data_IF_397407045310
#
_entry.id   IF_397407045310
#
_cell.length_a   1.000
_cell.length_b   1.000
_cell.length_c   1.000
_cell.angle_alpha   90.00
_cell.angle_beta   90.00
_cell.angle_gamma   90.00
#
_symmetry.space_group_name_H-M   'P 1'
#
loop_
_entity.id
_entity.type
_entity.pdbx_description
1 polymer ?
#
# COMPACT_ATOMS: atom_id res chain seq x y z
N UNK A 1 15.38 1.40 11.95
CA UNK A 1 15.99 0.17 11.86
C UNK A 1 15.21 0.06 10.22
N UNK A 2 14.07 0.07 10.03
CA UNK A 2 13.43 -0.58 8.68
C UNK A 2 13.66 0.29 7.13
N UNK A 3 13.99 1.65 7.39
CA UNK A 3 14.53 2.65 6.43
C UNK A 3 15.98 2.34 6.05
N UNK A 4 16.69 2.65 7.12
CA UNK A 4 18.55 1.51 7.10
C UNK A 4 18.53 0.30 5.87
N UNK A 5 17.49 -0.48 6.60
CA UNK A 5 17.52 -1.78 5.30
C UNK A 5 17.18 -1.75 4.23
N UNK A 6 16.25 -0.30 3.98
CA UNK A 6 15.56 -0.26 2.81
C UNK A 6 16.78 0.42 2.23
N UNK A 7 17.68 0.76 2.15
CA UNK A 7 18.53 1.85 1.99
C UNK A 7 20.05 0.68 1.68
N UNK A 8 20.58 -0.02 2.71
CA UNK A 8 21.25 -1.16 2.28
C UNK A 8 20.89 -1.97 1.34
N UNK A 9 19.55 -2.28 0.86
CA UNK A 9 18.68 -3.11 0.05
C UNK A 9 18.52 -2.76 -1.39
N UNK A 10 19.34 -1.15 -1.40
CA UNK A 10 19.76 -0.36 -2.50
C UNK A 10 17.85 0.45 -3.14
N UNK A 11 16.99 0.54 -2.15
CA UNK A 11 15.79 0.51 -2.36
C UNK A 11 15.96 2.35 -2.46
N UNK A 12 15.01 3.36 -3.25
CA UNK A 12 14.73 4.24 -3.36
C UNK A 12 13.37 5.56 -2.47
N UNK A 13 12.40 4.41 -2.36
CA UNK A 13 11.20 4.76 -1.63
C UNK A 13 10.91 3.85 -0.48
N UNK A 14 9.61 4.15 -0.08
CA UNK A 14 8.74 3.32 1.10
C UNK A 14 7.90 3.61 0.92
N UNK A 15 6.87 2.62 0.82
CA UNK A 15 5.52 3.13 0.71
C UNK A 15 4.82 2.09 1.86
N UNK A 16 3.79 2.79 3.05
CA UNK A 16 3.55 2.20 4.14
C UNK A 16 1.44 2.09 4.17
N UNK A 17 1.30 1.32 4.36
CA UNK A 17 -0.15 1.21 4.85
C UNK A 17 -0.51 2.14 5.78
N UNK A 18 -1.12 3.46 5.36
CA UNK A 18 -1.45 3.98 6.36
C UNK A 18 -3.35 3.55 6.94
N UNK A 19 -4.01 2.85 5.93
CA UNK A 19 -4.94 2.21 6.09
C UNK A 19 -5.53 1.31 5.46
N UNK A 20 -5.79 -0.35 5.36
CA UNK A 20 -6.04 -0.93 5.16
C UNK A 20 -7.59 -1.73 4.95
N UNK A 21 -8.22 -2.78 4.06
CA UNK A 21 -9.32 -3.10 4.28
C UNK A 21 -9.90 -3.11 5.62
N UNK A 22 -9.74 -3.48 6.78
CA UNK A 22 -9.99 -3.46 7.93
C UNK A 22 -10.79 -2.17 7.93
N UNK A 23 -10.24 -1.21 7.70
CA UNK A 23 -10.80 0.60 8.38
C UNK A 23 -9.95 1.06 9.32
N UNK A 24 -8.42 0.04 9.95
CA UNK A 24 -7.96 0.55 10.99
C UNK A 24 -6.92 1.59 10.49
N UNK A 25 -6.32 3.26 10.98
CA UNK A 25 -5.54 3.94 10.58
C UNK A 25 -4.14 3.67 11.21
N UNK A 26 -3.49 3.92 10.37
CA UNK A 26 -1.90 3.37 11.44
C UNK A 26 -1.29 5.13 11.54
N UNK A 27 -2.34 5.78 11.78
CA UNK A 27 -1.70 7.00 11.85
C UNK A 27 -2.59 8.14 12.83
N UNK A 28 -2.52 9.32 13.85
CA UNK A 28 -3.44 9.87 14.29
C UNK A 28 -4.37 10.35 13.51
N UNK A 29 -5.81 10.09 13.42
CA UNK A 29 -7.02 10.27 12.71
C UNK A 29 -7.96 10.98 13.28
N UNK A 30 -8.08 12.29 12.95
CA UNK A 30 -9.20 13.13 14.07
C UNK A 30 -10.92 12.46 13.52
N UNK A 31 -10.89 11.53 12.46
CA UNK A 31 -11.89 11.71 11.98
C UNK A 31 -12.37 10.13 12.44
N UNK A 32 -11.79 9.38 13.13
CA UNK A 32 -12.22 7.91 13.51
C UNK A 32 -11.47 7.57 14.76
N UNK A 33 -11.37 7.30 16.38
CA UNK A 33 -10.79 6.50 17.40
C UNK A 33 -10.71 5.02 16.95
N UNK A 34 -10.44 4.99 15.53
CA UNK A 34 -10.46 3.37 15.39
C UNK A 34 -8.98 3.37 14.40
N UNK A 35 -7.61 3.78 15.42
CA UNK A 35 -6.45 3.78 14.78
C UNK A 35 -5.34 3.26 16.40
N UNK A 36 -3.56 3.72 15.44
CA UNK A 36 -3.10 2.88 16.23
C UNK A 36 -2.56 4.03 17.63
N UNK A 37 -3.67 4.94 17.23
CA UNK A 37 -2.39 6.30 18.12
C UNK A 37 -3.70 5.87 19.79
N UNK A 38 -4.81 5.33 19.48
CA UNK A 38 -6.12 5.70 20.21
C UNK A 38 -6.71 4.45 20.84
N UNK A 39 -6.48 3.67 20.15
CA UNK A 39 -7.46 2.29 20.09
C UNK A 39 -5.70 1.71 20.72
N UNK A 40 -4.78 1.55 20.71
CA UNK A 40 -3.61 0.98 21.39
C UNK A 40 -3.28 1.91 22.35
N UNK A 41 -2.36 0.66 23.61
CA UNK A 41 -1.85 1.14 24.32
C UNK A 41 0.14 1.47 23.62
N UNK A 42 0.46 0.72 22.67
CA UNK A 42 1.25 1.56 21.77
C UNK A 42 1.19 3.15 21.69
N UNK A 43 0.08 3.69 21.35
CA UNK A 43 -0.05 4.92 21.75
C UNK A 43 0.87 6.18 20.53
N UNK A 44 1.25 5.40 19.19
CA UNK A 44 2.44 6.39 18.88
C UNK A 44 2.00 6.14 17.12
N UNK A 45 2.28 7.61 16.63
CA UNK A 45 1.65 7.96 15.10
C UNK A 45 3.08 6.90 14.22
N UNK A 46 2.69 5.81 13.33
CA UNK A 46 3.62 4.59 13.11
C UNK A 46 3.91 5.64 11.52
N UNK A 47 2.64 6.14 10.70
CA UNK A 47 3.34 7.13 9.55
C UNK A 47 3.89 8.20 9.84
N UNK A 48 3.63 8.89 10.74
CA UNK A 48 4.85 10.01 11.20
C UNK A 48 6.25 9.77 11.41
N UNK A 49 6.26 8.74 12.17
CA UNK A 49 7.75 8.18 12.50
C UNK A 49 8.28 7.52 11.56
N UNK A 50 7.70 6.88 10.57
CA UNK A 50 8.63 6.41 9.59
C UNK A 50 8.58 7.55 7.97
N UNK A 51 7.83 8.49 8.05
CA UNK A 51 7.80 9.78 7.38
C UNK A 51 9.30 10.53 7.51
N UNK A 52 8.86 10.73 9.01
CA UNK A 52 10.26 11.15 9.53
C UNK A 52 11.96 10.71 9.42
N UNK A 53 11.42 9.33 9.64
CA UNK A 53 12.72 8.52 9.32
C UNK A 53 13.33 8.54 7.56
N UNK A 54 12.34 8.32 6.83
CA UNK A 54 13.13 8.87 5.10
C UNK A 54 12.90 9.76 5.04
N UNK A 55 12.52 11.12 5.36
CA UNK A 55 13.19 12.62 5.18
C UNK A 55 14.46 12.43 5.89
N UNK A 56 14.86 12.08 7.29
CA UNK A 56 15.98 12.00 7.89
C UNK A 56 17.18 11.40 7.12
N UNK A 57 16.89 10.14 6.77
CA UNK A 57 17.39 9.19 5.63
C UNK A 57 17.88 9.56 4.07
N UNK A 58 16.93 10.67 3.65
CA UNK A 58 17.16 10.68 1.96
C UNK A 58 16.12 9.62 1.04
N UNK A 59 15.12 9.03 2.04
CA UNK A 59 14.28 7.90 0.80
C UNK A 59 13.27 8.59 0.97
N UNK A 60 12.44 8.70 -0.24
CA UNK A 60 11.17 8.76 -0.67
C UNK A 60 10.34 8.31 0.06
N UNK A 61 9.27 9.13 0.54
CA UNK A 61 8.22 8.09 0.95
C UNK A 61 6.74 8.46 0.34
N UNK A 62 6.36 7.19 0.53
CA UNK A 62 4.80 7.33 -0.27
C UNK A 62 3.83 6.52 0.61
N UNK A 63 2.33 6.53 0.63
CA UNK A 63 1.67 5.93 1.56
C UNK A 63 0.22 4.77 0.54
N UNK A 64 0.00 3.77 1.36
CA UNK A 64 -0.78 3.00 0.76
C UNK A 64 -2.33 3.53 1.60
N UNK A 65 -3.28 3.58 0.59
CA UNK A 65 -4.60 3.70 1.51
C UNK A 65 -5.91 2.79 0.84
N UNK A 66 -6.54 2.33 1.36
CA UNK A 66 -7.85 1.62 0.84
C UNK A 66 -8.85 2.56 0.81
N UNK A 67 -9.22 2.68 -0.60
CA UNK A 67 -10.13 3.92 -0.76
C UNK A 67 -11.35 3.53 -0.77
N UNK A 68 -11.38 2.27 -1.35
CA UNK A 68 -12.83 1.31 -1.53
C UNK A 68 -13.25 0.39 -0.46
N UNK A 69 -12.32 0.01 -0.25
CA UNK A 69 -12.46 -1.22 1.09
C UNK A 69 -12.80 -0.60 2.30
N UNK A 70 -13.85 -0.81 2.80
CA UNK A 70 -13.57 -0.48 4.64
C UNK A 70 -14.55 -1.74 5.76
N UNK A 71 -13.60 -2.71 6.10
CA UNK A 71 -14.59 -3.62 6.63
C UNK A 71 -15.28 -2.64 7.87
N UNK A 72 -14.96 -1.72 8.57
CA UNK A 72 -15.22 -1.06 9.97
C UNK A 72 -16.10 -0.45 9.51
N UNK A 73 -17.14 0.18 8.41
CA UNK A 73 -17.60 0.95 8.57
C UNK A 73 -19.30 0.26 7.60
N UNK A 74 -20.12 0.38 8.31
CA UNK A 74 -21.76 0.04 7.56
C UNK A 74 -21.42 0.13 5.71
N UNK A 75 -21.60 1.24 5.54
CA UNK A 75 -21.65 1.45 3.72
C UNK A 75 -20.11 1.49 3.45
N UNK A 76 -19.00 0.63 3.55
CA UNK A 76 -17.79 -0.05 3.23
C UNK A 76 -18.60 -0.47 2.38
N UNK A 77 -17.18 -0.30 0.88
CA UNK A 77 -17.17 -0.97 -0.78
C UNK A 77 -16.87 -2.36 -0.76
N UNK A 78 -17.17 -2.61 -1.50
CA UNK A 78 -17.24 -4.02 -2.71
C UNK A 78 -18.20 -4.96 -2.19
N UNK A 79 -19.73 -4.38 -2.00
CA UNK A 79 -20.80 -5.21 -1.85
C UNK A 79 -21.26 -5.05 -3.16
N UNK A 80 -21.16 -4.27 -4.20
CA UNK A 80 -21.12 -5.02 -5.76
C UNK A 80 -20.56 -5.76 -6.05
N UNK A 81 -19.26 -6.49 -5.71
CA UNK A 81 -18.21 -7.00 -6.24
C UNK A 81 -18.44 -8.57 -5.74
N UNK A 82 -19.23 -8.93 -4.72
CA UNK A 82 -18.98 -10.23 -4.33
C UNK A 82 -18.25 -10.95 -3.59
N UNK A 83 -18.10 -12.09 -4.15
CA UNK A 83 -16.99 -13.38 -2.93
C UNK A 83 -15.60 -12.73 -3.86
N UNK A 84 -14.58 -13.05 -2.78
CA UNK A 84 -13.02 -12.59 -3.52
C UNK A 84 -12.82 -13.58 -3.85
N UNK A 85 -11.47 -13.52 -4.86
CA UNK A 85 -10.79 -15.17 -4.91
C UNK A 85 -10.43 -15.85 -4.55
N UNK A 86 -10.24 -15.32 -2.70
CA UNK A 86 -9.76 -16.03 -1.89
C UNK A 86 -10.55 -17.49 -1.11
N UNK A 87 -10.65 -18.82 -1.78
CA UNK A 87 -10.87 -19.64 -1.57
C UNK A 87 -12.81 -19.89 -1.43
N UNK A 88 -14.12 -18.73 -2.23
CA UNK A 88 -15.10 -18.70 -2.58
C UNK A 88 -15.84 -18.59 -1.12
N UNK A 89 -15.05 -18.00 -0.13
CA UNK A 89 -16.13 -18.06 1.32
C UNK A 89 -15.95 -16.68 1.59
N UNK A 90 -14.75 -15.86 1.41
CA UNK A 90 -14.79 -14.50 1.92
C UNK A 90 -14.95 -13.67 0.75
N UNK A 91 -16.39 -12.34 1.46
CA UNK A 91 -16.67 -11.35 0.49
C UNK A 91 -16.01 -10.34 0.36
N UNK A 92 -15.77 -9.60 -0.74
CA UNK A 92 -15.57 -7.79 -0.46
C UNK A 92 -15.37 -6.93 0.21
N UNK A 93 -16.76 -7.29 0.53
CA UNK A 93 -17.71 -6.14 1.92
C UNK A 93 -17.30 -7.30 2.95
N UNK A 94 -17.28 -6.39 4.30
CA UNK A 94 -17.98 -6.55 5.81
C UNK A 94 -19.83 -6.97 5.73
N UNK A 95 -20.27 -8.50 5.07
CA UNK A 95 -21.46 -8.90 5.20
C UNK A 95 -21.67 -9.63 6.59
N UNK A 96 -20.63 -9.61 7.10
CA UNK A 96 -20.87 -10.63 8.57
C UNK A 96 -21.96 -9.59 9.72
N UNK A 97 -20.85 -7.88 9.74
CA UNK A 97 -21.86 -7.33 10.74
C UNK A 97 -22.68 -6.26 10.49
N UNK A 98 -22.34 -5.99 8.82
CA UNK A 98 -23.35 -5.39 8.01
C UNK A 98 -23.91 -6.05 7.07
N UNK A 99 -24.80 -7.16 7.11
CA UNK A 99 -25.03 -8.03 6.24
C UNK A 99 -26.42 -7.55 5.01
N UNK A 100 -26.87 -6.28 5.31
CA UNK A 100 -28.02 -5.92 4.26
C UNK A 100 -26.95 -5.12 3.13
N UNK A 101 -26.61 -5.82 2.37
CA UNK A 101 -25.60 -5.16 1.17
C UNK A 101 -26.36 -4.58 0.09
N UNK A 102 -28.05 -4.84 0.38
CA UNK A 102 -29.10 -3.87 -0.45
C UNK A 102 -29.13 -2.61 -0.26
N UNK A 103 -28.66 -2.30 0.71
CA UNK A 103 -29.02 -0.77 1.20
C UNK A 103 -27.90 0.01 1.52
N UNK A 104 -26.53 -0.29 1.51
CA UNK A 104 -24.80 0.18 1.20
C UNK A 104 -25.25 1.33 0.55
N UNK A 105 -24.69 2.37 1.10
CA UNK A 105 -24.92 3.74 0.06
C UNK A 105 -22.91 3.88 0.57
N UNK A 106 -22.31 3.74 -0.82
CA UNK A 106 -21.19 3.93 -0.42
C UNK A 106 -20.60 5.32 -0.67
N UNK A 107 -21.50 6.24 -0.81
CA UNK A 107 -21.45 7.45 -0.96
C UNK A 107 -20.78 7.66 0.56
N UNK A 108 -21.60 7.83 1.39
CA UNK A 108 -21.95 8.03 2.66
C UNK A 108 -20.42 7.56 3.39
N UNK A 109 -20.01 6.61 3.31
CA UNK A 109 -18.70 6.05 4.02
C UNK A 109 -17.71 6.77 3.01
N UNK A 110 -17.50 7.74 1.97
CA UNK A 110 -16.78 8.37 0.88
C UNK A 110 -16.48 9.56 1.11
N UNK A 111 -17.71 10.63 1.57
CA UNK A 111 -17.52 11.57 2.55
C UNK A 111 -17.18 11.47 3.92
N UNK A 112 -17.61 10.52 4.64
CA UNK A 112 -17.35 10.81 6.15
C UNK A 112 -16.55 10.43 6.33
N UNK A 113 -15.54 9.18 5.51
CA UNK A 113 -14.22 8.68 6.35
C UNK A 113 -13.36 8.61 4.92
N UNK A 114 -13.41 8.67 3.91
CA UNK A 114 -12.28 8.31 3.43
C UNK A 114 -12.00 9.19 2.48
N UNK A 115 -12.82 10.54 2.13
CA UNK A 115 -12.12 11.71 1.49
C UNK A 115 -11.94 12.88 2.61
N UNK A 116 -12.00 12.18 3.86
CA UNK A 116 -11.36 13.26 5.15
C UNK A 116 -9.93 12.36 5.64
N UNK A 117 -9.92 11.30 5.70
CA UNK A 117 -8.77 10.58 6.01
C UNK A 117 -7.97 10.69 4.87
N UNK A 118 -7.97 10.67 3.29
CA UNK A 118 -7.18 11.16 2.73
C UNK A 118 -6.68 12.41 2.53
N UNK A 119 -7.36 13.34 3.06
CA UNK A 119 -7.01 14.66 3.16
C UNK A 119 -5.91 14.67 4.26
N UNK A 120 -6.12 14.11 5.56
CA UNK A 120 -5.05 14.00 6.64
C UNK A 120 -4.24 13.52 6.24
N UNK A 121 -3.78 12.40 5.43
CA UNK A 121 -3.01 11.81 4.58
C UNK A 121 -1.38 12.70 3.85
N UNK A 122 -2.46 13.27 3.10
CA UNK A 122 -1.98 13.96 2.06
C UNK A 122 -1.44 15.27 2.68
N UNK A 123 -1.48 15.91 3.77
CA UNK A 123 -1.34 16.97 4.41
C UNK A 123 -0.41 16.87 6.18
N UNK A 124 -0.82 15.85 6.50
CA UNK A 124 0.12 15.68 7.53
C UNK A 124 1.62 15.38 7.60
N UNK A 125 1.74 14.66 7.10
CA UNK A 125 2.85 14.03 6.73
C UNK A 125 4.22 13.67 5.92
N UNK A 126 4.43 15.41 5.54
CA UNK A 126 5.19 16.37 4.60
C UNK A 126 5.15 15.72 3.15
N UNK A 127 6.17 15.79 2.53
CA UNK A 127 6.54 15.56 0.49
C UNK A 127 6.23 14.10 0.74
N UNK A 128 5.14 13.61 -0.02
CA UNK A 128 4.85 12.27 -0.50
C UNK A 128 5.18 12.44 -2.16
N UNK A 129 5.83 11.04 -2.63
CA UNK A 129 6.15 10.57 -3.88
C UNK A 129 5.01 9.95 -4.47
N UNK A 130 4.35 9.19 -3.95
CA UNK A 130 3.40 8.39 -4.61
C UNK A 130 2.14 7.99 -3.02
N UNK A 131 1.17 7.91 -3.93
CA UNK A 131 -0.31 7.66 -3.02
C UNK A 131 -0.85 6.30 -3.95
N UNK A 132 -0.72 5.12 -3.17
CA UNK A 132 -1.10 3.61 -3.36
C UNK A 132 -2.36 3.31 -3.46
N UNK A 133 -3.57 3.84 -3.66
CA UNK A 133 -5.06 3.09 -3.81
C UNK A 133 -5.19 1.70 -4.51
N UNK A 134 -6.28 1.04 -3.87
CA UNK A 134 -6.30 -0.30 -4.11
C UNK A 134 -7.87 -0.71 -4.70
N UNK A 135 -8.04 -1.77 -4.89
CA UNK A 135 -9.55 -2.69 -5.05
C UNK A 135 -10.52 -1.70 -5.48
N UNK A 136 -10.80 -0.93 -6.68
CA UNK A 136 -11.70 -0.05 -6.85
C UNK A 136 -13.16 -0.91 -7.59
N UNK A 137 -13.42 -1.43 -6.50
CA UNK A 137 -15.06 -2.23 -6.58
C UNK A 137 -16.16 -1.41 -6.80
N UNK A 138 -16.48 -0.51 -6.13
CA UNK A 138 -17.69 0.43 -5.77
C UNK A 138 -17.80 2.07 -5.93
N UNK A 139 -16.38 2.55 -5.99
CA UNK A 139 -16.25 4.01 -6.07
C UNK A 139 -16.47 4.32 -7.19
N UNK A 140 -17.87 5.33 -7.74
CA UNK A 140 -17.41 5.69 -9.32
C UNK A 140 -16.60 6.81 -9.49
N UNK A 141 -16.68 6.75 -10.64
CA UNK A 141 -15.59 7.33 -11.57
C UNK A 141 -15.72 8.87 -10.90
N UNK A 142 -16.62 10.12 -10.75
CA UNK A 142 -16.67 10.79 -9.74
C UNK A 142 -15.86 11.23 -8.87
N UNK A 143 -16.18 10.31 -7.94
CA UNK A 143 -15.72 9.98 -6.69
C UNK A 143 -13.28 9.91 -7.14
N UNK A 144 -13.43 8.51 -7.56
CA UNK A 144 -11.92 8.62 -8.13
C UNK A 144 -11.32 9.98 -8.90
N UNK A 145 -12.10 10.87 -9.58
CA UNK A 145 -11.34 11.94 -10.21
C UNK A 145 -11.39 13.01 -9.04
N UNK A 146 -12.32 12.86 -8.25
CA UNK A 146 -12.13 13.51 -6.96
C UNK A 146 -11.34 13.25 -5.79
N UNK A 147 -10.75 11.90 -5.69
CA UNK A 147 -9.49 11.71 -4.98
C UNK A 147 -8.17 12.07 -5.95
N UNK A 148 -8.48 12.22 -7.63
CA UNK A 148 -7.20 12.27 -8.07
C UNK A 148 -6.78 13.75 -7.98
N UNK A 149 -7.98 14.92 -8.16
CA UNK A 149 -7.55 16.37 -8.14
C UNK A 149 -7.26 16.82 -6.89
N UNK A 150 -7.80 15.66 -5.51
CA UNK A 150 -7.40 16.02 -4.33
C UNK A 150 -6.18 15.77 -4.36
N UNK A 151 -5.64 14.87 -4.44
CA UNK A 151 -4.11 14.36 -3.94
C UNK A 151 -3.14 15.56 -4.99
N UNK A 152 -3.72 15.95 -6.06
CA UNK A 152 -3.11 17.10 -7.16
C UNK A 152 -2.93 18.33 -6.54
N UNK A 153 -3.93 18.42 -5.62
CA UNK A 153 -4.00 19.75 -4.76
C UNK A 153 -3.19 20.07 -3.49
N UNK A 154 -3.21 19.08 -3.20
CA UNK A 154 -2.32 18.73 -1.92
C UNK A 154 -1.07 18.51 -1.98
N UNK A 155 -0.50 17.67 -3.06
CA UNK A 155 0.94 17.26 -3.35
C UNK A 155 1.08 17.53 -4.49
N UNK A 156 1.41 18.36 -5.32
CA UNK A 156 1.04 18.39 -6.69
C UNK A 156 2.21 17.44 -7.16
N UNK A 157 3.03 16.99 -6.48
CA UNK A 157 4.06 16.11 -7.29
C UNK A 157 4.06 14.56 -6.81
N UNK A 158 3.01 13.99 -6.17
CA UNK A 158 2.56 12.52 -5.73
C UNK A 158 2.12 12.34 -6.86
N UNK A 159 3.12 10.87 -7.06
CA UNK A 159 2.34 9.85 -8.19
C UNK A 159 0.58 8.92 -7.96
N UNK A 160 0.08 8.91 -8.75
CA UNK A 160 -1.17 8.03 -8.51
C UNK A 160 -1.07 7.14 -9.10
N UNK A 161 -1.16 5.65 -8.47
CA UNK A 161 -0.94 4.46 -8.92
C UNK A 161 -2.69 4.13 -9.85
N UNK A 162 -2.47 3.34 -11.14
CA UNK A 162 -3.78 3.40 -12.03
C UNK A 162 -4.74 2.75 -10.90
N UNK A 163 -4.49 2.11 -9.87
CA UNK A 163 -5.79 1.35 -8.71
C UNK A 163 -6.53 2.28 -8.08
N UNK A 164 -6.31 3.75 -8.37
CA UNK A 164 -7.46 4.62 -8.06
C UNK A 164 -8.62 4.47 -8.53
N UNK A 165 -9.27 3.66 -9.88
CA UNK A 165 -9.83 3.00 -10.64
C UNK A 165 -10.12 4.42 -11.82
N UNK A 166 -11.23 3.61 -12.47
CA UNK A 166 -11.65 4.32 -13.22
C UNK A 166 -10.96 4.80 -14.66
N UNK A 167 -9.66 4.76 -15.21
CA UNK A 167 -9.65 5.50 -15.95
C UNK A 167 -7.98 6.41 -15.22
N UNK A 168 -8.24 6.77 -14.23
CA UNK A 168 -7.05 7.93 -13.53
C UNK A 168 -5.94 7.04 -13.19
N UNK A 169 -4.59 7.75 -12.73
CA UNK A 169 -3.53 7.12 -11.92
C UNK A 169 -2.29 7.76 -13.34
N UNK A 170 -0.85 8.50 -12.41
CA UNK A 170 -0.37 8.52 -13.47
C UNK A 170 0.43 7.62 -13.54
N UNK A 171 0.97 6.48 -13.49
CA UNK A 171 1.52 5.22 -13.38
C UNK A 171 0.68 4.16 -13.30
N UNK A 172 1.21 2.58 -13.85
CA UNK A 172 0.41 1.47 -14.10
C UNK A 172 1.53 0.61 -12.66
N UNK A 173 0.29 -0.14 -12.62
CA UNK A 173 0.47 -1.09 -11.00
C UNK A 173 0.56 -2.23 -12.28
N UNK A 174 1.03 -3.25 -12.33
CA UNK A 174 0.77 -4.28 -12.71
C UNK A 174 -0.10 -5.30 -11.60
N UNK A 175 -0.77 -6.63 -11.89
CA UNK A 175 -1.19 -7.30 -10.73
C UNK A 175 -0.58 -7.97 -9.94
N UNK A 176 -1.08 -8.33 -8.78
CA UNK A 176 0.48 -8.51 -7.43
C UNK A 176 1.18 -9.72 -8.23
N UNK A 177 2.20 -9.55 -7.72
CA UNK A 177 3.17 -10.71 -7.98
C UNK A 177 3.67 -10.85 -9.36
N UNK A 178 2.44 -9.98 -10.26
CA UNK A 178 2.77 -10.44 -11.99
C UNK A 178 4.37 -9.88 -12.23
N UNK A 179 4.94 -10.41 -13.16
CA UNK A 179 6.30 -9.72 -13.50
C UNK A 179 6.39 -10.24 -15.49
N UNK A 180 5.96 -8.53 -15.56
CA UNK A 180 5.65 -8.91 -17.09
C UNK A 180 6.72 -9.04 -17.63
N UNK A 181 6.72 -9.44 -19.26
CA UNK A 181 7.99 -9.60 -20.12
C UNK A 181 8.21 -8.49 -20.76
N UNK A 182 7.08 -7.63 -21.09
CA UNK A 182 7.04 -6.24 -22.16
C UNK A 182 7.60 -5.45 -21.42
N UNK A 183 8.76 -4.82 -22.73
CA UNK A 183 9.27 -3.59 -22.10
C UNK A 183 8.37 -2.47 -21.94
N UNK A 184 7.92 -1.52 -21.37
CA UNK A 184 7.54 -0.68 -20.92
C UNK A 184 7.73 0.59 -21.50
N UNK A 185 9.22 0.97 -21.83
CA UNK A 185 9.60 2.34 -23.10
C UNK A 185 9.50 3.29 -21.78
N UNK A 186 8.74 4.17 -22.32
CA UNK A 186 8.52 5.92 -21.51
C UNK A 186 7.20 5.66 -20.57
N UNK A 187 6.36 4.92 -20.42
CA UNK A 187 5.48 4.64 -19.43
C UNK A 187 6.07 4.28 -18.26
N UNK A 188 5.91 4.98 -16.65
CA UNK A 188 5.71 4.58 -15.79
C UNK A 188 5.13 3.60 -15.15
N UNK A 189 6.07 2.63 -14.99
CA UNK A 189 5.08 0.84 -14.54
C UNK A 189 5.91 0.98 -13.33
N UNK A 190 4.81 -0.10 -12.12
CA UNK A 190 5.68 -0.75 -11.41
C UNK A 190 4.76 -2.03 -10.94
N UNK A 191 5.67 -3.15 -10.42
CA UNK A 191 5.30 -4.55 -9.76
C UNK A 191 5.26 -5.01 -8.43
N UNK A 192 4.22 -4.59 -7.68
CA UNK A 192 3.81 -5.17 -6.50
C UNK A 192 4.06 -6.82 -5.93
N UNK A 193 5.05 -6.81 -5.23
CA UNK A 193 5.42 -8.35 -4.84
C UNK A 193 5.72 -8.56 -3.32
N UNK A 194 5.38 -9.65 -2.78
CA UNK A 194 5.69 -10.18 -1.55
C UNK A 194 7.11 -11.07 -1.69
N UNK A 195 7.48 -10.77 0.06
CA UNK A 195 8.99 -11.75 -0.27
C UNK A 195 8.58 -13.21 0.28
N UNK A 196 7.13 -13.69 0.67
CA UNK A 196 6.82 -15.10 0.88
C UNK A 196 5.51 -15.09 -0.08
N UNK A 197 4.56 -15.49 0.17
CA UNK A 197 3.44 -15.54 -0.51
C UNK A 197 2.19 -14.93 0.39
N UNK A 198 2.41 -13.96 1.41
CA UNK A 198 1.69 -12.99 2.20
C UNK A 198 1.71 -11.62 1.79
N UNK A 199 0.78 -11.07 2.05
CA UNK A 199 1.06 -9.62 2.14
C UNK A 199 1.49 -8.83 3.55
N UNK A 200 0.65 -9.49 4.80
CA UNK A 200 0.53 -9.07 5.96
C UNK A 200 1.83 -10.32 6.08
N UNK A 201 2.33 -10.20 7.93
CA UNK A 201 2.49 -11.01 8.46
C UNK A 201 2.19 -12.76 8.51
N UNK A 202 2.28 -13.65 8.30
CA UNK A 202 1.88 -15.11 8.63
C UNK A 202 3.06 -15.76 9.19
N UNK A 203 3.04 -15.98 10.78
CA UNK A 203 4.01 -17.17 11.29
C UNK A 203 4.41 -18.31 10.98
N UNK A 204 3.51 -19.06 9.76
CA UNK A 204 3.56 -20.12 9.25
C UNK A 204 3.98 -20.45 8.08
N UNK A 205 3.85 -18.93 7.11
CA UNK A 205 4.22 -18.33 5.93
C UNK A 205 5.83 -18.86 5.51
N UNK A 206 6.54 -19.59 5.74
CA UNK A 206 8.18 -19.70 5.25
C UNK A 206 8.44 -19.96 3.96
N UNK A 207 7.55 -19.82 2.65
CA UNK A 207 8.11 -20.02 1.24
C UNK A 207 8.66 -18.92 1.02
N UNK A 208 10.37 -17.99 1.62
CA UNK A 208 10.64 -17.01 1.21
C UNK A 208 11.08 -17.26 0.00
N UNK A 209 11.34 -16.37 -1.01
CA UNK A 209 11.92 -16.52 -2.09
C UNK A 209 13.62 -15.73 -1.73
N UNK A 210 14.46 -16.28 -2.61
CA UNK A 210 15.75 -16.45 -2.22
C UNK A 210 15.93 -14.99 -2.81
N UNK A 211 17.11 -14.62 -2.00
CA UNK A 211 18.24 -13.74 -2.69
C UNK A 211 18.43 -13.31 -4.03
N UNK A 212 18.97 -14.44 -4.52
CA UNK A 212 19.22 -14.51 -6.23
C UNK A 212 17.89 -14.59 -7.00
N UNK A 213 16.75 -15.20 -6.63
CA UNK A 213 15.41 -15.11 -7.36
C UNK A 213 15.16 -13.56 -7.21
N UNK A 214 14.69 -12.83 -6.01
CA UNK A 214 14.64 -11.57 -5.53
C UNK A 214 15.86 -10.29 -6.68
N UNK A 215 17.26 -10.54 -6.80
CA UNK A 215 18.03 -9.77 -7.37
C UNK A 215 17.54 -9.99 -9.17
N UNK A 216 17.21 -11.10 -9.40
CA UNK A 216 16.89 -11.73 -11.16
C UNK A 216 15.43 -11.17 -11.36
N UNK A 217 14.46 -11.20 -10.12
CA UNK A 217 13.25 -10.40 -10.66
C UNK A 217 13.62 -8.81 -10.71
N UNK A 218 14.13 -8.09 -9.89
CA UNK A 218 14.50 -6.67 -9.95
C UNK A 218 15.49 -6.47 -11.17
N UNK A 219 16.19 -7.30 -11.46
CA UNK A 219 17.23 -6.86 -13.22
C UNK A 219 16.59 -7.34 -14.18
N UNK A 220 15.35 -8.40 -14.16
CA UNK A 220 14.33 -8.38 -15.00
C UNK A 220 13.09 -7.14 -15.72
N UNK A 221 13.15 -6.29 -14.49
CA UNK A 221 12.23 -5.63 -14.52
C UNK A 221 12.45 -4.82 -14.95
N UNK A 222 13.48 -3.84 -13.87
CA UNK A 222 14.00 -3.03 -14.17
C UNK A 222 14.45 -2.58 -15.96
N UNK A 223 15.42 -3.57 -16.20
CA UNK A 223 15.42 -4.10 -18.02
C UNK A 223 14.31 -3.52 -18.74
N UNK A 224 13.26 -3.69 -18.54
CA UNK A 224 11.82 -2.99 -19.01
C UNK A 224 11.32 -1.80 -18.57
N UNK A 225 11.53 -1.02 -17.96
CA UNK A 225 11.42 -0.03 -17.29
C UNK A 225 10.33 0.21 -16.09
N UNK A 226 10.08 -1.26 -15.41
CA UNK A 226 9.45 -1.27 -14.32
C UNK A 226 9.98 -1.11 -13.06
N UNK A 227 9.55 -0.36 -12.12
CA UNK A 227 10.07 -0.28 -10.16
C UNK A 227 9.76 -1.74 -9.87
N UNK A 228 10.44 -2.27 -9.36
CA UNK A 228 9.73 -3.45 -8.44
C UNK A 228 9.92 -2.90 -6.66
N UNK A 229 8.39 -3.07 -6.57
CA UNK A 229 7.84 -2.65 -5.08
C UNK A 229 7.67 -3.97 -4.10
N UNK A 230 9.00 -4.33 -3.93
CA UNK A 230 9.15 -5.31 -2.71
C UNK A 230 8.09 -5.20 -1.23
N UNK A 231 7.17 -5.97 -0.99
CA UNK A 231 6.73 -5.73 0.29
C UNK A 231 7.47 -6.56 1.40
N UNK A 232 7.16 -5.68 2.57
CA UNK A 232 7.90 -6.61 3.93
C UNK A 232 6.67 -6.78 4.89
N UNK A 233 6.05 -8.00 5.42
CA UNK A 233 5.31 -8.04 6.61
C UNK A 233 6.03 -8.14 8.14
N UNK A 234 5.75 -6.78 8.78
CA UNK A 234 6.56 -6.93 9.99
C UNK A 234 5.52 -7.94 11.11
N UNK A 235 6.45 -8.61 12.38
CA UNK A 235 5.25 -8.96 12.95
C UNK A 235 5.02 -8.55 14.19
N UNK A 236 4.11 -9.09 15.22
CA UNK A 236 3.24 -8.08 16.09
C UNK A 236 4.32 -7.38 17.18
N UNK A 237 4.92 -7.77 16.88
CA UNK A 237 6.16 -6.54 17.70
C UNK A 237 6.77 -5.50 16.88
N UNK A 238 6.47 -4.97 15.52
CA UNK A 238 7.05 -4.07 14.78
C UNK A 238 8.02 -4.38 14.08
N UNK A 239 8.62 -5.75 14.45
CA UNK A 239 9.99 -6.33 13.49
C UNK A 239 9.63 -6.96 12.38
N UNK A 240 10.95 -6.25 11.70
CA UNK A 240 10.92 -7.00 9.87
C UNK A 240 11.41 -8.69 10.46
N UNK A 241 10.69 -9.98 9.69
CA UNK A 241 11.10 -10.90 9.98
C UNK A 241 12.43 -11.13 9.84
N UNK A 242 13.37 -12.10 10.74
CA UNK A 242 14.84 -12.30 10.12
C UNK A 242 14.81 -12.43 8.45
N UNK A 243 14.18 -13.67 8.25
CA UNK A 243 14.41 -13.95 6.73
C UNK A 243 14.14 -12.31 5.85
N UNK A 244 13.44 -12.02 5.31
CA UNK A 244 13.32 -10.97 5.04
C UNK A 244 14.72 -9.71 5.30
N UNK A 245 15.13 -9.76 6.57
CA UNK A 245 16.31 -8.80 6.67
C UNK A 245 17.80 -9.38 6.12
N UNK A 246 17.75 -10.66 5.85
CA UNK A 246 18.77 -11.50 5.44
C UNK A 246 18.89 -11.71 4.07
N UNK A 247 17.42 -11.69 3.51
CA UNK A 247 17.01 -11.67 1.83
C UNK A 247 17.89 -10.36 1.66
N UNK A 248 17.16 -9.42 2.15
CA UNK A 248 17.40 -8.01 1.65
C UNK A 248 18.61 -7.17 1.70
N UNK A 249 19.28 -7.89 2.88
CA UNK A 249 21.07 -7.60 2.73
C UNK A 249 21.49 -7.72 1.61
N UNK A 250 21.46 -9.30 1.87
CA UNK A 250 22.11 -10.20 0.51
C UNK A 250 21.48 -9.60 -0.64
N UNK A 251 20.47 -9.22 -1.43
CA UNK A 251 19.83 -7.94 -2.25
C UNK A 251 21.22 -7.24 -2.46
N UNK A 252 21.38 -6.07 -1.56
CA UNK A 252 21.81 -5.03 -1.13
C UNK A 252 23.23 -5.06 -1.81
N UNK A 253 24.37 -6.21 -1.03
CA UNK A 253 25.64 -6.85 -1.22
C UNK A 253 25.47 -7.02 -2.92
N UNK A 254 24.55 -7.87 -3.25
CA UNK A 254 24.60 -8.50 -4.60
C UNK A 254 24.55 -7.07 -5.54
N UNK A 255 23.82 -6.43 -5.73
CA UNK A 255 23.84 -5.01 -6.29
C UNK A 255 24.91 -4.09 -6.52
N UNK A 256 25.05 -3.88 -5.37
CA UNK A 256 26.88 -3.10 -5.37
C UNK A 256 27.84 -3.55 -6.13
N UNK A 257 28.20 -5.76 -6.00
CA UNK A 257 29.01 -5.82 -6.78
C UNK A 257 29.20 -5.87 -7.84
N UNK A 258 28.14 -5.60 -8.76
CA UNK A 258 27.66 -5.77 -10.31
C UNK A 258 27.64 -4.10 -10.87
N UNK A 259 28.31 -3.56 -10.35
CA UNK A 259 28.23 -1.90 -10.70
C UNK A 259 29.87 -2.16 -10.59
#
# INVERSE_FOLDING_TARGET
EWVKLAQDAGMRYMVITSKHHEGFAMYDSAVSDYNVVKATPFGRDVVAELAEACYRHGLKFGLYYSQDLDWSEPNGGGYTAGKTWCGGEAYWTNNWDFPDDAHKDYSQCFEEKIKPQVKEILTKYGDLCLIWFDTPRTISAAQSEELYRMVKTYQPDCLINSRIGNGHGDYTSAGDNQIPDDDKGDMLFETPATLNDTWGYKSFDNNWKSAEKVAAIRKHLNERGINYLLNVGPDYLGRIPAPSVDILREVGRRGSAAL
#
